data_IF_469610857131
#
_entry.id   IF_469610857131
#
_cell.length_a   1.000
_cell.length_b   1.000
_cell.length_c   1.000
_cell.angle_alpha   90.00
_cell.angle_beta   90.00
_cell.angle_gamma   90.00
#
_symmetry.space_group_name_H-M   'P 1'
#
loop_
_entity.id
_entity.type
_entity.pdbx_description
1 polymer ?
#
# COMPACT_ATOMS: atom_id res chain seq x y z
N UNK A 1 -37.28 32.27 -2.38
CA UNK A 1 -35.96 31.36 -2.97
C UNK A 1 -34.92 32.15 -1.99
N UNK A 2 -34.92 31.30 -0.96
CA UNK A 2 -33.70 31.70 0.47
C UNK A 2 -33.45 30.44 0.76
N UNK A 3 -34.14 29.38 0.61
CA UNK A 3 -33.98 28.32 2.01
C UNK A 3 -33.32 26.85 0.57
N UNK A 4 -33.63 26.70 -0.34
CA UNK A 4 -32.89 25.81 -0.67
C UNK A 4 -31.28 25.76 -1.33
N UNK A 5 -30.66 27.16 -1.51
CA UNK A 5 -29.36 26.70 -1.28
C UNK A 5 -28.89 26.44 0.44
N UNK A 6 -29.57 26.50 0.84
CA UNK A 6 -28.90 25.88 2.14
C UNK A 6 -28.92 24.82 2.73
N UNK A 7 -29.95 23.68 1.80
CA UNK A 7 -29.88 22.31 2.18
C UNK A 7 -28.99 21.74 1.24
N UNK A 8 -28.59 22.43 -0.12
CA UNK A 8 -27.26 22.11 -0.87
C UNK A 8 -26.12 21.90 -0.04
N UNK A 9 -25.66 23.14 0.63
CA UNK A 9 -24.55 23.33 1.41
C UNK A 9 -24.32 21.94 2.54
N UNK A 10 -25.41 21.58 2.81
CA UNK A 10 -26.06 21.02 4.03
C UNK A 10 -25.33 19.25 3.20
N UNK A 11 -25.89 19.19 2.54
CA UNK A 11 -25.80 18.11 1.55
C UNK A 11 -24.73 17.56 1.31
N UNK A 12 -23.60 19.14 1.03
CA UNK A 12 -22.47 18.51 0.74
C UNK A 12 -21.70 18.57 1.89
N UNK A 13 -22.10 18.94 3.02
CA UNK A 13 -21.18 18.73 4.22
C UNK A 13 -21.39 17.49 4.67
N UNK A 14 -22.27 16.18 4.64
CA UNK A 14 -22.42 14.99 4.89
C UNK A 14 -21.87 13.95 4.09
N UNK A 15 -21.33 14.53 2.82
CA UNK A 15 -20.46 13.51 1.81
C UNK A 15 -19.29 13.40 2.34
N UNK A 16 -18.45 14.22 3.12
CA UNK A 16 -16.79 13.97 3.49
C UNK A 16 -16.17 13.64 4.53
N UNK A 17 -16.77 12.60 5.07
CA UNK A 17 -16.02 11.74 6.65
C UNK A 17 -15.62 10.77 6.45
N UNK A 18 -15.29 10.29 4.87
CA UNK A 18 -14.97 8.74 4.87
C UNK A 18 -13.27 8.68 5.00
N UNK A 19 -12.35 8.00 5.71
CA UNK A 19 -10.97 8.12 5.15
C UNK A 19 -10.83 8.30 4.06
N UNK A 20 -9.38 9.42 3.69
CA UNK A 20 -8.62 8.93 2.58
C UNK A 20 -7.89 8.03 2.59
N UNK A 21 -7.27 6.78 3.43
CA UNK A 21 -7.26 5.38 2.93
C UNK A 21 -8.10 4.81 2.57
N UNK A 22 -7.84 3.74 1.55
CA UNK A 22 -8.99 2.87 0.70
C UNK A 22 -8.27 1.55 1.42
N UNK A 23 -9.02 0.30 1.73
CA UNK A 23 -8.73 -0.55 2.67
C UNK A 23 -8.83 -1.53 1.28
N UNK A 24 -7.94 -1.88 0.45
CA UNK A 24 -7.82 -2.86 -0.74
C UNK A 24 -7.56 -3.98 -0.73
N UNK A 25 -8.01 -5.54 -1.59
CA UNK A 25 -6.90 -6.21 -1.47
C UNK A 25 -6.52 -6.13 -2.44
N UNK A 26 -5.09 -7.30 -2.96
CA UNK A 26 -4.20 -7.22 -3.62
C UNK A 26 -4.71 -8.27 -4.85
N UNK A 27 -4.85 -8.32 -6.24
CA UNK A 27 -4.90 -8.85 -6.93
C UNK A 27 -3.57 -8.87 -7.84
N UNK A 28 -2.93 -10.12 -8.97
CA UNK A 28 -2.10 -9.88 -10.06
C UNK A 28 -3.30 -10.06 -11.31
N UNK A 29 -3.40 -9.36 -12.24
CA UNK A 29 -3.56 -10.04 -13.20
C UNK A 29 -2.30 -10.44 -14.52
N UNK A 30 -2.32 -11.61 -15.12
CA UNK A 30 -1.34 -11.72 -15.53
C UNK A 30 -2.17 -12.85 -16.60
N UNK A 31 -1.58 -12.66 -18.38
CA UNK A 31 -1.79 -13.20 -19.22
C UNK A 31 -3.70 -13.86 -19.04
N UNK A 32 -4.64 -12.66 -18.84
CA UNK A 32 -6.15 -12.74 -18.88
C UNK A 32 -6.73 -13.25 -17.40
N UNK A 33 -5.48 -14.01 -16.57
CA UNK A 33 -5.93 -14.83 -15.76
C UNK A 33 -5.84 -13.51 -13.77
N UNK A 34 -6.38 -14.20 -13.44
CA UNK A 34 -6.37 -13.32 -12.21
C UNK A 34 -6.40 -14.32 -10.86
N UNK A 35 -4.83 -13.58 -9.88
CA UNK A 35 -4.13 -14.14 -9.08
C UNK A 35 -4.64 -13.47 -7.68
N UNK A 36 -5.32 -14.25 -6.68
CA UNK A 36 -5.42 -13.38 -5.12
C UNK A 36 -4.56 -13.53 -4.52
N UNK A 37 -4.13 -12.35 -3.93
CA UNK A 37 -3.09 -12.03 -2.69
C UNK A 37 -3.92 -12.25 -1.03
N UNK A 38 -3.54 -14.13 -1.02
CA UNK A 38 -3.94 -14.14 0.73
C UNK A 38 -3.59 -13.24 1.97
N UNK A 39 -4.14 -13.27 2.60
CA UNK A 39 -3.80 -12.19 3.75
C UNK A 39 -2.21 -12.45 4.64
N UNK A 40 -2.31 -13.71 4.03
CA UNK A 40 -0.83 -14.41 4.66
C UNK A 40 0.27 -14.95 3.23
N UNK A 41 0.78 -13.84 2.80
CA UNK A 41 1.27 -14.04 1.16
C UNK A 41 2.41 -15.14 1.35
N UNK A 42 2.82 -16.14 2.44
CA UNK A 42 3.68 -16.95 2.81
C UNK A 42 3.72 -17.82 1.36
N UNK A 43 5.00 -18.85 1.18
CA UNK A 43 4.89 -19.90 0.42
C UNK A 43 4.18 -20.94 1.38
N UNK A 44 5.49 -21.43 2.20
CA UNK A 44 4.97 -22.31 2.81
C UNK A 44 3.43 -22.90 3.66
N UNK A 45 3.22 -21.18 4.21
CA UNK A 45 1.74 -21.38 4.73
C UNK A 45 0.10 -21.37 3.69
N UNK A 46 0.86 -21.15 2.27
CA UNK A 46 -0.15 -20.98 0.98
C UNK A 46 -0.08 -22.65 0.67
N UNK A 47 0.87 -23.10 0.56
CA UNK A 47 1.19 -24.67 -0.05
C UNK A 47 0.24 -25.70 1.24
N UNK A 48 0.46 -25.83 2.02
CA UNK A 48 0.02 -26.24 2.97
C UNK A 48 -1.18 -25.91 3.16
N UNK A 49 -1.98 -24.81 3.23
CA UNK A 49 -3.45 -24.76 3.07
C UNK A 49 -4.52 -25.20 1.82
N UNK A 50 -3.80 -24.91 0.68
CA UNK A 50 -4.16 -26.25 -0.65
C UNK A 50 -3.66 -27.07 -0.53
N UNK A 51 -2.74 -28.25 -0.01
CA UNK A 51 -2.23 -29.80 0.21
C UNK A 51 -4.06 -29.88 1.05
N UNK A 52 -4.23 -29.25 1.91
CA UNK A 52 -5.28 -29.64 3.26
C UNK A 52 -6.55 -29.37 1.98
N UNK A 53 -6.81 -28.77 0.75
CA UNK A 53 -7.84 -28.40 0.18
C UNK A 53 -8.78 -27.16 0.86
N UNK A 54 -8.03 -26.27 1.87
CA UNK A 54 -8.40 -25.51 2.46
C UNK A 54 -8.14 -24.08 1.22
N UNK A 55 -9.41 -23.28 1.22
CA UNK A 55 -9.78 -21.90 0.73
C UNK A 55 -8.70 -20.74 1.62
N UNK A 56 -7.62 -20.30 1.05
CA UNK A 56 -6.99 -19.21 1.55
C UNK A 56 -7.53 -17.76 1.86
N UNK A 57 -7.10 -17.56 3.20
CA UNK A 57 -8.20 -16.22 3.81
C UNK A 57 -7.21 -15.10 2.71
N UNK A 58 -8.53 -14.62 2.07
CA UNK A 58 -8.44 -13.07 1.57
C UNK A 58 -8.91 -12.00 2.20
N UNK A 59 -8.26 -11.07 2.65
CA UNK A 59 -8.85 -9.53 3.50
C UNK A 59 -8.40 -8.53 2.58
N UNK A 60 -8.76 -7.43 3.01
CA UNK A 60 -8.52 -5.64 2.61
C UNK A 60 -7.65 -5.47 3.50
N UNK A 61 -6.37 -5.83 3.48
CA UNK A 61 -5.42 -4.89 4.90
C UNK A 61 -4.68 -3.88 4.42
N UNK A 62 -4.24 -3.66 3.17
CA UNK A 62 -3.57 -3.01 2.40
C UNK A 62 -3.94 -1.61 2.47
N UNK A 63 -3.85 -0.35 3.17
CA UNK A 63 -4.23 0.88 2.70
C UNK A 63 -3.33 1.87 1.37
N UNK A 64 -4.18 2.59 0.73
CA UNK A 64 -3.72 3.14 -0.61
C UNK A 64 -4.93 4.51 -0.22
N UNK A 65 -3.46 5.38 -0.71
CA UNK A 65 -4.11 6.68 -1.25
C UNK A 65 -4.28 6.83 -2.39
N UNK A 66 -5.13 7.86 -2.57
CA UNK A 66 -5.04 8.11 -3.93
C UNK A 66 -4.85 10.19 -3.81
N UNK A 67 -4.11 10.46 -4.97
CA UNK A 67 -4.33 11.50 -4.88
C UNK A 67 -3.58 12.36 -6.57
N UNK A 68 -4.52 13.57 -6.98
CA UNK A 68 -4.11 13.93 -8.32
C UNK A 68 -3.66 12.28 -9.52
N UNK A 69 -4.02 11.82 -9.34
CA UNK A 69 -4.04 10.10 -10.28
C UNK A 69 -3.43 9.50 -9.97
N UNK A 70 -2.11 9.59 -8.99
CA UNK A 70 -1.23 8.93 -8.89
C UNK A 70 -1.74 7.93 -7.37
N UNK A 71 -1.02 6.92 -7.12
CA UNK A 71 -1.56 5.79 -6.38
C UNK A 71 -0.34 5.66 -5.19
N UNK A 72 -0.54 6.32 -3.74
CA UNK A 72 0.60 6.30 -2.56
C UNK A 72 0.31 4.78 -1.49
N UNK A 73 1.24 4.52 -1.17
CA UNK A 73 1.12 3.82 0.14
C UNK A 73 2.05 4.02 1.08
N UNK A 74 1.55 3.77 2.69
CA UNK A 74 2.47 3.52 3.77
C UNK A 74 3.47 2.78 3.97
N UNK A 75 4.51 3.59 4.30
CA UNK A 75 5.86 2.41 4.45
C UNK A 75 5.40 0.70 4.76
N UNK A 76 4.53 0.98 5.60
CA UNK A 76 4.32 -0.23 6.46
C UNK A 76 2.99 -1.69 5.95
N UNK A 77 2.85 -0.76 4.24
CA UNK A 77 2.10 -1.36 3.43
C UNK A 77 2.93 -2.09 2.24
N UNK A 78 4.10 -0.81 2.00
CA UNK A 78 4.71 -1.15 1.23
C UNK A 78 5.12 -2.24 0.24
N UNK A 79 5.79 -3.21 1.38
CA UNK A 79 6.24 -4.45 0.83
C UNK A 79 5.51 -5.21 0.05
N UNK A 80 4.18 -5.37 0.31
CA UNK A 80 3.09 -6.17 0.03
C UNK A 80 2.88 -5.57 -1.34
N UNK A 81 3.10 -4.39 -1.56
CA UNK A 81 2.65 -4.39 -2.97
C UNK A 81 3.94 -4.61 -4.42
N UNK A 82 5.25 -3.78 -3.48
CA UNK A 82 6.34 -4.23 -3.84
C UNK A 82 6.68 -5.27 -4.48
N UNK A 83 6.63 -6.29 -4.14
CA UNK A 83 7.53 -7.89 -4.17
C UNK A 83 6.50 -8.11 -5.47
N UNK A 84 5.29 -7.88 -5.78
CA UNK A 84 4.39 -7.48 -7.26
C UNK A 84 4.69 -6.98 -8.50
N UNK A 85 5.10 -5.83 -8.23
CA UNK A 85 5.69 -4.71 -8.92
C UNK A 85 7.20 -5.04 -9.60
N UNK A 86 7.54 -5.77 -8.68
CA UNK A 86 9.40 -6.22 -8.57
C UNK A 86 9.21 -7.51 -9.28
N UNK A 87 8.19 -8.04 -9.89
CA UNK A 87 8.20 -9.39 -10.52
C UNK A 87 8.76 -10.56 -9.51
N UNK A 88 8.50 -10.38 -7.87
CA UNK A 88 9.07 -10.98 -7.25
C UNK A 88 7.98 -11.85 -6.03
N UNK A 89 7.07 -13.09 -6.96
CA UNK A 89 5.96 -13.54 -6.74
C UNK A 89 5.80 -15.18 -7.32
N UNK A 90 5.44 -16.02 -7.05
CA UNK A 90 4.77 -17.50 -7.29
C UNK A 90 3.88 -17.54 -7.54
N UNK A 91 2.92 -18.06 -8.22
CA UNK A 91 1.74 -18.51 -8.44
C UNK A 91 1.29 -19.67 -8.70
N UNK A 92 0.10 -19.63 -7.82
CA UNK A 92 -0.66 -21.21 -7.30
C UNK A 92 -1.96 -21.17 -8.80
N UNK A 93 -1.76 -22.30 -9.42
CA UNK A 93 -2.94 -22.62 -10.28
C UNK A 93 -4.33 -22.79 -9.66
N UNK A 94 -5.41 -22.42 -8.84
CA UNK A 94 -6.18 -22.93 -8.56
C UNK A 94 -8.29 -22.32 -8.41
N UNK A 95 -8.31 -22.96 -9.53
CA UNK A 95 -9.72 -22.00 -10.45
C UNK A 95 -10.43 -22.34 -9.55
N UNK A 96 -11.04 -20.64 -9.03
CA UNK A 96 -12.04 -20.40 -7.71
C UNK A 96 -13.06 -20.21 -8.65
N UNK A 97 -13.91 -19.44 -8.12
CA UNK A 97 -15.61 -18.66 -8.85
C UNK A 97 -15.35 -17.68 -9.62
N UNK A 98 -14.17 -17.15 -8.27
CA UNK A 98 -14.09 -15.58 -8.58
C UNK A 98 -12.34 -14.87 -8.98
N UNK A 99 -11.82 -15.89 -9.09
CA UNK A 99 -10.03 -16.00 -9.83
C UNK A 99 -9.85 -17.37 -10.12
N UNK A 100 -8.71 -17.46 -10.92
CA UNK A 100 -8.02 -18.23 -11.11
C UNK A 100 -6.68 -19.11 -10.75
N UNK A 101 -6.21 -18.21 -9.34
CA UNK A 101 -5.62 -18.95 -8.46
C UNK A 101 -4.82 -17.88 -7.38
N UNK A 102 -4.23 -18.24 -7.09
CA UNK A 102 -3.55 -17.43 -5.59
C UNK A 102 -1.90 -17.00 -6.03
N UNK A 103 -1.67 -15.66 -5.51
CA UNK A 103 -0.21 -14.85 -5.25
C UNK A 103 0.89 -14.92 -4.23
N UNK A 104 2.00 -15.32 -4.06
CA UNK A 104 2.62 -15.19 -3.31
C UNK A 104 3.74 -14.57 -2.93
N UNK A 105 4.55 -14.12 -2.15
CA UNK A 105 5.63 -13.65 -2.30
C UNK A 105 6.82 -14.32 -2.74
N UNK A 106 7.95 -14.26 -3.44
CA UNK A 106 9.04 -15.24 -4.33
C UNK A 106 10.23 -15.05 -2.90
N UNK A 107 11.12 -15.71 -3.28
CA UNK A 107 12.22 -15.76 -2.18
C UNK A 107 13.17 -14.75 -2.48
N UNK A 108 12.97 -14.10 -3.96
CA UNK A 108 14.01 -12.81 -3.99
C UNK A 108 14.11 -11.82 -2.59
N UNK A 109 15.25 -11.32 -2.65
CA UNK A 109 15.02 -10.21 -1.23
C UNK A 109 15.03 -8.77 -2.70
N UNK A 110 13.74 -8.27 -2.79
CA UNK A 110 13.83 -7.13 -3.98
C UNK A 110 13.73 -6.10 -2.84
N UNK A 111 14.11 -6.21 -1.89
CA UNK A 111 14.00 -4.30 -0.80
C UNK A 111 15.44 -4.72 0.60
N UNK A 112 15.62 -3.88 1.97
CA UNK A 112 16.09 -4.09 2.89
C UNK A 112 15.32 -2.91 3.20
N UNK A 113 14.65 -3.28 4.66
CA UNK A 113 14.79 -2.00 5.49
C UNK A 113 15.77 -1.70 6.54
N UNK A 114 15.89 -0.54 7.27
CA UNK A 114 17.05 -0.34 8.24
C UNK A 114 16.79 0.81 9.22
N UNK A 115 16.76 1.17 10.36
CA UNK A 115 16.71 2.00 11.08
C UNK A 115 18.00 2.61 11.30
N UNK A 116 18.74 4.08 10.98
CA UNK A 116 19.84 4.50 11.72
C UNK A 116 19.47 6.29 12.72
N UNK A 117 19.75 5.94 13.96
CA UNK A 117 20.33 7.00 14.64
C UNK A 117 21.32 7.94 14.32
N UNK A 118 20.41 9.70 14.48
CA UNK A 118 21.78 10.49 14.06
C UNK A 118 21.46 12.17 14.74
N UNK A 119 22.51 12.17 15.40
CA UNK A 119 22.81 13.00 16.47
C UNK A 119 22.36 14.28 15.26
N UNK A 120 21.69 15.27 16.21
CA UNK A 120 21.32 16.80 15.15
C UNK A 120 22.16 17.66 16.13
N UNK A 121 22.35 19.14 15.62
CA UNK A 121 22.97 20.05 15.95
C UNK A 121 22.96 20.67 17.52
N UNK A 122 22.02 19.65 18.30
CA UNK A 122 21.27 20.35 19.09
C UNK A 122 21.66 19.01 20.62
N UNK A 123 22.45 19.12 21.90
CA UNK A 123 22.68 18.28 22.89
C UNK A 123 21.62 17.65 23.12
N UNK A 124 21.33 16.26 23.11
CA UNK A 124 20.09 15.24 23.69
C UNK A 124 18.86 15.06 22.52
N UNK A 125 19.37 15.54 21.27
CA UNK A 125 18.40 15.22 20.23
C UNK A 125 18.99 14.55 19.17
N UNK A 126 18.17 13.51 18.91
CA UNK A 126 18.35 12.45 17.78
C UNK A 126 17.34 12.09 16.74
N UNK A 127 17.27 12.00 16.04
CA UNK A 127 16.46 11.32 15.06
C UNK A 127 16.56 9.90 14.40
N UNK A 128 15.52 9.64 13.75
CA UNK A 128 15.58 8.28 13.30
C UNK A 128 15.21 8.32 12.19
N UNK A 129 16.13 7.56 11.40
CA UNK A 129 16.28 7.72 9.71
C UNK A 129 15.95 6.01 9.36
N UNK A 130 14.74 6.27 8.77
CA UNK A 130 14.01 4.81 8.56
C UNK A 130 14.60 5.42 6.74
N UNK A 131 15.39 3.98 6.38
CA UNK A 131 15.85 3.77 5.19
C UNK A 131 15.01 2.37 4.38
N UNK A 132 14.22 2.27 3.00
CA UNK A 132 14.19 0.75 2.54
C UNK A 132 15.00 1.06 1.61
N UNK A 133 16.06 0.47 1.01
CA UNK A 133 17.10 0.32 0.08
C UNK A 133 15.70 -1.24 -1.15
N UNK A 134 15.30 -0.33 -2.30
CA UNK A 134 15.15 -1.79 -3.22
C UNK A 134 16.19 -1.71 -4.45
N UNK A 135 16.09 -2.47 -4.49
CA UNK A 135 16.61 -3.36 -6.02
C UNK A 135 16.02 -3.70 -7.03
N UNK A 136 16.23 -2.98 -8.69
CA UNK A 136 15.79 -3.30 -9.94
C UNK A 136 16.81 -4.56 -10.12
N UNK A 137 16.93 -5.94 -10.08
CA UNK A 137 17.56 -7.01 -10.01
C UNK A 137 17.60 -7.35 -11.97
N UNK A 138 17.13 -6.52 -12.62
CA UNK A 138 17.12 -6.24 -14.00
C UNK A 138 17.99 -5.60 -14.58
N UNK A 139 18.06 -4.02 -14.17
CA UNK A 139 19.02 -3.18 -14.25
C UNK A 139 20.33 -2.77 -13.39
N UNK A 140 20.15 -3.97 -12.12
CA UNK A 140 21.22 -3.69 -11.10
C UNK A 140 20.58 -1.82 -10.67
N UNK A 141 20.16 -1.51 -10.81
CA UNK A 141 20.04 0.04 -10.24
C UNK A 141 19.26 -0.33 -8.75
N UNK A 142 19.64 1.06 -7.84
CA UNK A 142 19.15 1.03 -5.99
C UNK A 142 18.60 2.39 -6.30
N UNK A 143 17.12 2.16 -5.61
CA UNK A 143 16.22 3.40 -5.11
C UNK A 143 16.15 3.48 -3.76
N UNK A 144 16.81 4.50 -3.15
CA UNK A 144 16.28 4.71 -1.53
C UNK A 144 15.21 4.86 -0.98
N UNK A 145 13.99 4.86 -0.15
CA UNK A 145 13.43 5.61 0.28
C UNK A 145 13.59 5.93 1.84
N UNK A 146 13.52 7.69 1.67
CA UNK A 146 14.46 7.90 3.33
C UNK A 146 13.65 8.70 3.77
N UNK A 147 13.08 8.64 5.20
CA UNK A 147 12.24 9.34 5.91
C UNK A 147 12.56 9.46 7.18
N UNK A 148 11.75 10.39 7.96
CA UNK A 148 12.24 10.02 9.81
C UNK A 148 10.68 10.48 10.18
N UNK A 149 10.44 9.86 11.39
CA UNK A 149 9.09 10.03 11.81
C UNK A 149 8.74 10.37 13.54
N UNK A 150 10.32 10.90 13.81
CA UNK A 150 10.24 11.67 15.18
C UNK A 150 11.39 12.70 15.42
N UNK A 151 11.20 14.10 16.14
CA UNK A 151 9.98 14.49 16.08
C UNK A 151 8.66 14.81 15.65
N UNK A 152 9.03 14.52 14.57
CA UNK A 152 7.73 15.04 13.19
C UNK A 152 8.26 14.28 12.04
N UNK A 153 7.11 13.40 11.27
CA UNK A 153 7.23 13.10 10.12
C UNK A 153 7.78 14.03 8.99
N UNK A 154 9.04 13.67 8.23
CA UNK A 154 9.80 14.35 7.03
C UNK A 154 9.85 13.25 6.36
N UNK A 155 9.65 14.17 5.02
CA UNK A 155 10.15 13.14 3.76
C UNK A 155 11.56 13.55 3.30
N UNK A 156 12.52 12.66 3.01
CA UNK A 156 14.13 13.30 3.12
C UNK A 156 14.38 12.51 1.64
N UNK A 157 13.87 11.19 0.97
CA UNK A 157 14.20 11.21 -0.17
C UNK A 157 12.97 9.97 -0.56
N UNK A 158 12.34 10.30 -1.93
CA UNK A 158 11.66 9.31 -2.80
C UNK A 158 10.15 8.85 -1.94
N UNK A 159 9.72 9.52 -1.38
CA UNK A 159 8.73 9.38 -0.68
C UNK A 159 8.21 10.94 -0.71
N UNK A 160 6.59 11.00 -0.08
CA UNK A 160 6.59 12.83 0.20
C UNK A 160 5.61 12.77 1.85
N UNK A 161 5.32 13.78 2.65
CA UNK A 161 4.48 14.01 3.13
C UNK A 161 3.36 14.74 2.89
N UNK A 162 2.12 13.85 2.76
CA UNK A 162 0.80 14.38 2.64
C UNK A 162 -0.35 14.88 3.74
N UNK A 163 -1.22 15.26 3.78
CA UNK A 163 -1.79 15.71 5.46
C UNK A 163 -2.98 15.06 4.87
N UNK A 164 -4.03 14.06 5.16
CA UNK A 164 -4.45 13.10 4.74
C UNK A 164 -5.79 13.06 6.25
N UNK A 165 -7.07 12.72 5.66
CA UNK A 165 -8.11 12.83 6.55
C UNK A 165 -8.34 11.14 7.13
N UNK A 166 -7.72 10.78 8.41
CA UNK A 166 -7.76 9.76 9.24
C UNK A 166 -8.90 9.36 9.58
N UNK A 167 -9.69 8.36 10.11
CA UNK A 167 -11.27 8.47 10.96
C UNK A 167 -10.21 6.76 11.50
N UNK A 168 -10.84 7.24 12.66
CA UNK A 168 -10.49 6.08 13.81
C UNK A 168 -11.53 5.93 15.12
N UNK A 169 -11.55 4.54 15.18
CA UNK A 169 -12.56 4.38 16.25
C UNK A 169 -11.23 3.91 17.32
N UNK A 170 -11.08 4.91 18.41
CA UNK A 170 -10.39 4.31 19.59
C UNK A 170 -11.42 3.50 20.69
N UNK A 171 -12.42 3.75 20.96
CA UNK A 171 -13.48 3.13 21.55
C UNK A 171 -14.84 2.67 21.33
N UNK A 172 -15.45 1.18 21.43
CA UNK A 172 -16.64 1.01 20.69
C UNK A 172 -17.67 2.22 21.11
N UNK A 173 -18.18 2.54 19.59
CA UNK A 173 -19.37 3.27 19.38
C UNK A 173 -18.78 4.83 19.54
N UNK A 174 -17.59 5.13 19.41
CA UNK A 174 -16.71 6.32 18.77
C UNK A 174 -16.33 6.43 17.30
N UNK A 175 -16.38 7.33 17.06
CA UNK A 175 -15.71 7.55 15.40
C UNK A 175 -15.04 9.32 15.40
N UNK A 176 -13.30 9.47 15.31
CA UNK A 176 -13.03 10.30 15.81
C UNK A 176 -12.14 10.55 14.25
N UNK A 177 -12.32 11.92 13.68
CA UNK A 177 -11.94 12.22 12.28
C UNK A 177 -10.73 13.27 12.44
N UNK A 178 -9.39 13.01 12.24
CA UNK A 178 -8.68 14.29 11.93
C UNK A 178 -7.44 14.12 10.72
N UNK A 179 -7.43 15.03 10.55
CA UNK A 179 -5.95 15.35 9.93
C UNK A 179 -4.47 14.84 10.33
N UNK A 180 -3.83 14.36 9.51
CA UNK A 180 -2.35 13.44 9.95
C UNK A 180 -1.59 14.05 9.12
N UNK A 181 -0.63 13.88 9.57
CA UNK A 181 0.62 14.26 8.23
C UNK A 181 1.42 12.62 8.01
N UNK A 182 1.27 12.11 6.99
CA UNK A 182 1.72 10.84 6.70
C UNK A 182 2.76 10.90 5.61
N UNK A 183 3.91 10.30 6.36
CA UNK A 183 4.85 9.49 5.05
C UNK A 183 4.29 8.50 4.08
N UNK A 184 4.02 9.16 3.35
CA UNK A 184 3.70 8.02 1.67
C UNK A 184 4.67 8.63 0.71
N UNK A 185 4.69 6.80 0.30
CA UNK A 185 5.45 6.36 -1.28
C UNK A 185 4.61 6.47 -2.17
N UNK A 186 4.97 6.94 -3.41
CA UNK A 186 4.41 7.44 -4.57
C UNK A 186 4.92 6.27 -5.30
N UNK A 187 3.65 5.08 -5.75
CA UNK A 187 3.98 3.30 -6.48
C UNK A 187 3.80 3.97 -7.42
N UNK A 188 3.48 4.91 -8.42
CA UNK A 188 3.71 4.79 -9.57
C UNK A 188 5.44 5.18 -10.12
N UNK A 189 5.76 5.82 -9.25
CA UNK A 189 7.70 5.97 -9.45
C UNK A 189 8.02 4.99 -9.00
N UNK A 190 7.45 3.72 -8.12
CA UNK A 190 8.45 2.49 -8.12
C UNK A 190 7.85 1.52 -9.30
N UNK A 191 6.97 1.44 -10.22
CA UNK A 191 6.61 1.46 -11.53
C UNK A 191 7.50 1.51 -12.63
N UNK A 192 7.58 3.19 -12.35
CA UNK A 192 8.69 3.70 -13.52
C UNK A 192 9.81 3.53 -13.39
N UNK A 193 10.40 3.02 -12.01
CA UNK A 193 12.12 2.72 -11.39
C UNK A 193 11.89 1.19 -11.76
N UNK A 194 11.49 0.48 -12.12
CA UNK A 194 11.37 -0.81 -12.73
C UNK A 194 11.40 -1.62 -14.51
N UNK A 195 10.38 -0.44 -14.07
CA UNK A 195 10.73 0.10 -16.42
C UNK A 195 10.29 -1.26 -17.01
N UNK A 196 9.03 -2.44 -15.82
CA UNK A 196 8.89 -3.48 -16.53
C UNK A 196 7.38 -3.91 -16.96
N UNK A 197 6.83 -2.77 -17.73
CA UNK A 197 5.78 -2.43 -17.91
C UNK A 197 4.26 -3.05 -17.44
N UNK A 198 4.80 -3.04 -15.67
CA UNK A 198 3.63 -3.26 -14.82
C UNK A 198 2.92 -2.16 -14.95
N UNK A 199 1.58 -2.24 -14.70
CA UNK A 199 0.80 -1.05 -14.32
C UNK A 199 -0.37 -1.40 -13.53
N UNK A 200 -0.15 -0.23 -12.36
CA UNK A 200 -1.46 -0.61 -11.29
C UNK A 200 -2.89 0.01 -11.70
N UNK A 201 -3.91 -0.22 -11.19
CA UNK A 201 -5.72 -0.15 -11.36
C UNK A 201 -5.83 -0.77 -9.95
N UNK A 202 -6.66 0.78 -9.54
CA UNK A 202 -7.80 0.43 -8.14
C UNK A 202 -8.81 0.56 -8.51
N UNK A 203 -9.71 -0.60 -8.58
CA UNK A 203 -10.88 -0.76 -8.94
C UNK A 203 -11.68 -0.41 -7.49
N UNK A 204 -12.38 0.59 -7.19
CA UNK A 204 -13.18 0.79 -6.07
C UNK A 204 -14.24 0.02 -6.00
N UNK A 205 -15.24 -0.27 -7.25
CA UNK A 205 -16.42 -1.52 -6.63
C UNK A 205 -16.00 -3.13 -6.21
N UNK A 206 -14.78 -3.12 -6.65
CA UNK A 206 -14.20 -4.60 -5.97
C UNK A 206 -13.24 -4.53 -4.67
N UNK A 207 -13.34 -3.07 -4.23
CA UNK A 207 -12.07 -3.13 -3.31
C UNK A 207 -10.89 -3.46 -3.51
N UNK A 208 -10.19 -3.64 -4.32
CA UNK A 208 -8.92 -4.28 -5.12
C UNK A 208 -7.86 -2.81 -5.53
N UNK A 209 -6.71 -3.33 -5.45
CA UNK A 209 -6.06 -2.87 -6.44
C UNK A 209 -4.57 -3.88 -7.06
N UNK A 210 -5.15 -4.08 -8.26
CA UNK A 210 -4.50 -4.65 -9.23
C UNK A 210 -3.33 -4.10 -10.01
N UNK A 211 -2.34 -5.37 -9.72
CA UNK A 211 -1.11 -5.25 -10.71
C UNK A 211 -1.33 -6.25 -12.37
N UNK A 212 -1.08 -4.73 -13.05
CA UNK A 212 -1.07 -5.62 -14.51
C UNK A 212 -0.04 -5.87 -14.58
N UNK A 213 0.24 -7.21 -15.73
CA UNK A 213 1.04 -8.06 -15.88
C UNK A 213 1.16 -8.44 -17.81
#
# INVERSE_FOLDING_TARGET
MKKISCLIILALLILGCSDDRKYVGIALKKDHKVYLMPTIADKDVLEHQLSENMIPSVSSFVQIVEDEGALFVEPRDFERVLNLIANNYILYERKEKTHDGYVVFGDNQVYSYSINHANTDKIGKQISLETIVIKNNTSHDLLEIVWTNFPKPRAEKNCTIKRIWVVTSPYPGTTIGNYEETVLINLNEIVDFYGNGVRLEHNEKEGMLYILQ
#
